data_IF_466518430449
#
_entry.id   IF_466518430449
#
_cell.length_a   1.000
_cell.length_b   1.000
_cell.length_c   1.000
_cell.angle_alpha   90.00
_cell.angle_beta   90.00
_cell.angle_gamma   90.00
#
_symmetry.space_group_name_H-M   'P 1'
#
loop_
_entity.id
_entity.type
_entity.pdbx_description
1 polymer ?
#
# COMPACT_ATOMS: atom_id res chain seq x y z
N UNK A 1 -4.83 2.15 11.84
CA UNK A 1 -3.25 2.31 11.47
C UNK A 1 -2.33 2.64 12.62
N UNK A 2 -1.63 2.07 12.43
CA UNK A 2 -0.66 2.26 13.94
C UNK A 2 1.04 2.33 13.35
N UNK A 3 1.45 3.49 13.59
CA UNK A 3 3.11 4.35 13.02
C UNK A 3 3.22 4.79 14.61
N UNK A 4 4.40 3.38 15.37
CA UNK A 4 4.56 4.34 16.75
C UNK A 4 6.41 5.57 15.88
N UNK A 5 5.51 6.28 17.03
CA UNK A 5 6.94 7.42 17.18
C UNK A 5 7.89 7.43 17.83
N UNK A 6 7.91 6.34 18.78
CA UNK A 6 8.83 6.52 19.91
C UNK A 6 9.06 5.21 20.84
N UNK A 7 9.89 5.28 22.30
CA UNK A 7 10.09 3.85 22.66
C UNK A 7 9.02 3.05 23.41
N UNK A 8 8.23 3.99 24.13
CA UNK A 8 6.75 3.21 24.68
C UNK A 8 5.59 3.09 23.75
N UNK A 9 5.61 3.78 22.32
CA UNK A 9 5.03 3.58 21.47
C UNK A 9 5.06 2.16 20.62
N UNK A 10 6.17 1.69 21.06
CA UNK A 10 6.64 0.32 19.79
C UNK A 10 6.00 -0.35 21.00
N UNK A 11 5.63 -1.02 22.11
CA UNK A 11 5.18 -1.68 22.73
C UNK A 11 3.42 -1.81 22.96
N UNK A 12 3.38 -0.54 22.84
CA UNK A 12 1.86 -0.69 22.59
C UNK A 12 1.27 -1.19 20.85
N UNK A 13 2.48 -0.53 20.12
CA UNK A 13 2.17 -0.95 18.71
C UNK A 13 2.27 -2.85 18.80
N UNK A 14 2.88 -2.96 19.25
CA UNK A 14 3.24 -4.95 18.69
C UNK A 14 1.67 -5.31 19.33
N UNK A 15 1.58 -5.11 20.71
CA UNK A 15 0.26 -5.59 21.26
C UNK A 15 -0.88 -5.07 19.97
N UNK A 16 -1.00 -4.06 19.39
CA UNK A 16 -1.88 -3.57 18.81
C UNK A 16 -1.84 -4.69 17.27
N UNK A 17 -0.47 -4.70 16.80
CA UNK A 17 -0.25 -5.64 15.45
C UNK A 17 -0.49 -7.16 15.94
N UNK A 18 -0.49 -7.55 17.03
CA UNK A 18 -0.96 -8.84 17.35
C UNK A 18 -2.05 -9.60 17.31
N UNK A 19 -3.01 -8.50 18.16
CA UNK A 19 -4.42 -8.29 18.16
C UNK A 19 -4.89 -8.10 16.74
N UNK A 20 -4.78 -7.68 15.62
CA UNK A 20 -4.92 -7.07 14.94
C UNK A 20 -4.98 -8.75 13.47
N UNK A 21 -3.74 -9.29 13.26
CA UNK A 21 -3.48 -10.33 12.80
C UNK A 21 -4.67 -11.58 13.12
N UNK A 22 -4.01 -11.64 14.75
CA UNK A 22 -5.18 -12.39 15.53
C UNK A 22 -6.70 -12.36 14.64
N UNK A 23 -7.28 -11.55 14.39
CA UNK A 23 -8.60 -10.83 13.88
C UNK A 23 -8.79 -10.96 13.06
N UNK A 24 -7.18 -11.43 12.35
CA UNK A 24 -7.61 -11.07 10.21
C UNK A 24 -7.46 -10.59 9.99
N UNK A 25 -7.53 -8.71 10.41
CA UNK A 25 -7.97 -7.51 9.63
C UNK A 25 -7.16 -7.27 8.65
N UNK A 26 -7.03 -6.82 7.69
CA UNK A 26 -5.67 -5.60 7.14
C UNK A 26 -5.35 -4.64 8.20
N UNK A 27 -3.51 -4.11 8.20
CA UNK A 27 -3.10 -3.33 8.91
C UNK A 27 -2.21 -2.63 7.91
N UNK A 28 -2.22 -1.27 8.15
CA UNK A 28 -1.01 -0.48 7.81
C UNK A 28 -0.05 -0.10 9.22
N UNK A 29 1.10 -0.23 8.76
CA UNK A 29 1.94 0.29 9.41
C UNK A 29 2.86 1.29 9.53
N UNK A 30 2.41 1.90 7.89
CA UNK A 30 3.10 3.06 7.68
C UNK A 30 2.12 3.95 7.23
N UNK A 31 2.94 5.47 7.89
CA UNK A 31 2.06 6.55 6.39
C UNK A 31 2.18 6.26 5.49
N UNK A 32 2.66 6.24 4.47
CA UNK A 32 3.55 6.31 3.14
C UNK A 32 2.22 4.94 2.73
N UNK A 33 2.22 3.75 3.08
CA UNK A 33 1.41 2.86 2.49
C UNK A 33 -0.44 3.07 2.81
N UNK A 34 -0.81 4.00 4.05
CA UNK A 34 -1.71 4.33 4.28
C UNK A 34 -2.15 5.54 2.99
N UNK A 35 -1.37 6.22 2.75
CA UNK A 35 -1.55 7.09 1.70
C UNK A 35 -2.03 6.85 -0.06
N UNK A 36 -0.71 5.65 -0.26
CA UNK A 36 -0.96 5.24 -1.27
C UNK A 36 -2.44 4.24 -1.47
N UNK A 37 -2.63 3.44 -0.29
CA UNK A 37 -4.09 2.54 -0.54
C UNK A 37 -5.13 3.89 -0.62
N UNK A 38 -5.12 5.23 0.01
CA UNK A 38 -6.33 5.86 0.52
C UNK A 38 -6.66 6.53 -1.16
N UNK A 39 -4.96 6.85 -1.84
CA UNK A 39 -5.31 7.04 -3.09
C UNK A 39 -5.71 6.41 -4.16
N UNK A 40 -5.62 5.30 -4.03
CA UNK A 40 -5.97 3.72 -5.00
C UNK A 40 -7.36 3.53 -4.66
N UNK A 41 -8.58 4.14 -3.69
CA UNK A 41 -9.95 4.29 -3.64
C UNK A 41 -10.79 4.86 -5.02
N UNK A 42 -10.12 6.19 -5.35
CA UNK A 42 -10.54 6.55 -6.49
C UNK A 42 -10.66 5.53 -7.49
N UNK A 43 -10.07 4.93 -7.76
CA UNK A 43 -9.84 3.84 -9.08
C UNK A 43 -10.14 2.50 -8.76
N UNK A 44 -10.46 2.09 -7.60
CA UNK A 44 -10.61 0.92 -7.24
C UNK A 44 -12.33 -0.01 -7.74
N UNK A 45 -13.01 0.81 -7.98
CA UNK A 45 -14.49 0.50 -8.52
C UNK A 45 -14.31 0.39 -9.93
N UNK A 46 -13.16 1.02 -10.90
CA UNK A 46 -13.13 0.89 -12.33
C UNK A 46 -12.85 -0.59 -13.34
N UNK A 47 -12.27 -0.76 -12.10
CA UNK A 47 -11.67 -2.23 -12.66
C UNK A 47 -10.31 -2.01 -13.55
N UNK A 48 -9.51 -2.31 -14.01
CA UNK A 48 -8.37 -2.75 -14.27
C UNK A 48 -7.74 -2.90 -15.76
N UNK A 49 -7.05 -2.35 -16.05
CA UNK A 49 -6.61 -2.75 -17.76
C UNK A 49 -5.64 -3.51 -17.73
N UNK A 50 -5.70 -4.60 -18.49
CA UNK A 50 -4.65 -5.26 -18.24
C UNK A 50 -3.27 -5.31 -19.59
N UNK A 51 -2.16 -5.28 -19.16
CA UNK A 51 -1.13 -5.18 -20.44
C UNK A 51 -0.49 -6.91 -19.99
N UNK A 52 0.13 -6.93 -21.07
CA UNK A 52 1.28 -7.60 -21.03
C UNK A 52 2.47 -6.93 -21.05
N UNK A 53 3.55 -7.79 -20.24
CA UNK A 53 4.71 -7.44 -19.85
C UNK A 53 5.80 -6.19 -21.18
N UNK A 54 5.54 -7.37 -22.41
CA UNK A 54 6.29 -7.24 -23.64
C UNK A 54 5.46 -5.75 -24.44
N UNK A 55 4.11 -5.01 -24.44
CA UNK A 55 3.39 -4.63 -24.89
C UNK A 55 4.01 -3.11 -23.60
N UNK A 56 3.83 -3.65 -22.55
CA UNK A 56 4.50 -2.39 -21.34
C UNK A 56 6.04 -1.96 -21.54
N UNK A 57 6.54 -2.76 -21.64
CA UNK A 57 7.90 -2.43 -21.96
C UNK A 57 8.27 -1.67 -23.35
N UNK A 58 7.68 -1.40 -24.17
CA UNK A 58 7.32 -0.83 -25.55
C UNK A 58 6.90 0.44 -25.32
N UNK A 59 5.53 0.90 -24.73
CA UNK A 59 5.30 1.76 -23.87
C UNK A 59 5.91 2.62 -23.49
N UNK A 60 6.55 2.38 -21.94
CA UNK A 60 7.46 2.81 -21.62
C UNK A 60 8.82 3.24 -22.44
N UNK A 61 9.55 3.36 -22.97
CA UNK A 61 10.31 3.12 -24.06
C UNK A 61 10.11 4.30 -24.37
N UNK A 62 8.65 4.51 -24.98
CA UNK A 62 8.46 5.13 -25.99
C UNK A 62 8.29 6.74 -24.78
N UNK A 63 8.33 6.51 -23.87
CA UNK A 63 7.61 7.61 -23.03
C UNK A 63 9.05 8.44 -22.18
N UNK A 64 9.72 7.72 -22.25
CA UNK A 64 11.42 8.04 -22.01
C UNK A 64 11.53 8.67 -23.20
N UNK A 65 11.42 8.61 -24.45
CA UNK A 65 12.29 8.96 -25.85
C UNK A 65 11.53 10.25 -25.94
N UNK A 66 10.99 10.89 -25.62
CA UNK A 66 9.95 12.06 -25.84
C UNK A 66 9.66 13.08 -24.84
#
# INVERSE_FOLDING_TARGET
MNTPGGGTARADGYEIRAAIVAADKPLFTTIAELSAAVASFSVIGRGFEVTSLQNYAVKRREAVAG
#
